data_IF_918185676655
#
_entry.id   IF_918185676655
#
_cell.length_a   1.000
_cell.length_b   1.000
_cell.length_c   1.000
_cell.angle_alpha   90.00
_cell.angle_beta   90.00
_cell.angle_gamma   90.00
#
_symmetry.space_group_name_H-M   'P 1'
#
loop_
_entity.id
_entity.type
_entity.pdbx_description
1 polymer ?
#
# COMPACT_ATOMS: atom_id res chain seq x y z
N UNK A 1 -13.70 -3.58 6.24
CA UNK A 1 -13.29 -4.60 6.04
C UNK A 1 -11.96 -5.12 7.28
N UNK A 2 -11.45 -6.12 7.41
CA UNK A 2 -11.05 -6.25 8.70
C UNK A 2 -10.00 -5.28 8.66
N UNK A 3 -8.98 -4.98 9.73
CA UNK A 3 -7.86 -4.66 9.95
C UNK A 3 -6.54 -5.73 8.55
N UNK A 4 -5.46 -5.31 8.13
CA UNK A 4 -5.16 -6.28 7.30
C UNK A 4 -3.71 -6.51 8.11
N UNK A 5 -3.19 -7.39 8.67
CA UNK A 5 -1.78 -7.85 8.94
C UNK A 5 -1.31 -8.68 8.51
N UNK A 6 0.41 -8.51 8.30
CA UNK A 6 1.35 -9.47 7.69
C UNK A 6 1.13 -9.42 6.44
N UNK A 7 1.32 -9.91 5.13
CA UNK A 7 1.49 -9.58 4.02
C UNK A 7 0.36 -10.39 3.34
N UNK A 8 -0.44 -8.86 2.97
CA UNK A 8 -1.86 -9.12 2.49
C UNK A 8 -1.60 -8.69 0.65
N UNK A 9 -2.51 -9.38 -0.24
CA UNK A 9 -2.67 -9.46 -1.73
C UNK A 9 -4.61 -9.15 -1.62
N UNK A 10 -4.35 -7.88 -2.24
CA UNK A 10 -5.99 -7.77 -2.60
C UNK A 10 -6.11 -7.60 -3.95
N UNK A 11 -6.59 -8.66 -4.85
CA UNK A 11 -7.04 -8.54 -6.13
C UNK A 11 -7.76 -8.16 -6.86
N UNK A 12 -7.89 -7.61 -7.52
CA UNK A 12 -9.78 -6.50 -7.72
C UNK A 12 -10.34 -7.19 -9.22
N UNK A 13 -11.09 -7.39 -9.62
CA UNK A 13 -11.58 -7.30 -10.62
C UNK A 13 -11.55 -6.01 -11.77
N UNK A 14 -11.68 -5.95 -13.22
CA UNK A 14 -11.84 -4.85 -13.67
C UNK A 14 -12.95 -3.59 -13.49
N UNK A 15 -12.65 -2.61 -13.17
CA UNK A 15 -13.96 -1.60 -12.12
C UNK A 15 -14.34 -1.86 -10.84
N UNK A 16 -13.99 -2.73 -9.69
CA UNK A 16 -13.58 -2.53 -8.70
C UNK A 16 -12.58 -2.24 -8.28
N UNK A 17 -12.24 -1.29 -7.30
CA UNK A 17 -11.81 -0.57 -6.03
C UNK A 17 -11.35 -0.82 -4.48
N UNK A 18 -10.10 -0.98 -4.11
CA UNK A 18 -10.29 -1.09 -2.61
C UNK A 18 -10.36 0.43 -1.82
N UNK A 19 -11.48 -0.29 -1.07
CA UNK A 19 -12.21 1.21 -0.82
C UNK A 19 -11.61 1.26 1.14
N UNK A 20 -10.66 2.43 1.66
CA UNK A 20 -10.69 2.24 3.05
C UNK A 20 -11.21 3.62 3.57
N UNK A 21 -12.21 3.73 4.44
CA UNK A 21 -12.84 5.33 4.76
C UNK A 21 -12.98 5.38 5.98
N UNK A 22 -12.80 4.64 7.10
CA UNK A 22 -12.81 4.91 8.44
C UNK A 22 -11.62 5.24 8.61
N UNK A 23 -12.03 6.26 9.85
CA UNK A 23 -10.96 6.65 10.65
C UNK A 23 -10.19 6.07 11.60
N UNK A 24 -11.20 5.17 12.01
CA UNK A 24 -10.93 4.11 12.95
C UNK A 24 -10.39 3.11 12.62
N UNK A 25 -9.71 2.64 11.39
CA UNK A 25 -9.19 1.74 10.78
C UNK A 25 -7.54 1.46 10.70
N UNK A 26 -6.86 0.64 11.26
CA UNK A 26 -6.06 0.42 11.61
C UNK A 26 -5.51 -0.89 10.44
N UNK A 27 -4.39 -1.03 9.89
CA UNK A 27 -3.63 -2.09 9.34
C UNK A 27 -2.17 -2.04 9.36
N UNK A 28 -1.54 -3.26 9.16
CA UNK A 28 -0.15 -3.07 9.06
C UNK A 28 0.51 -4.25 8.12
N UNK A 29 2.16 -4.02 8.05
CA UNK A 29 2.52 -5.20 7.26
C UNK A 29 2.73 -4.66 5.37
N UNK A 30 2.61 -5.48 4.72
CA UNK A 30 2.59 -5.42 3.32
C UNK A 30 1.16 -5.36 2.51
N UNK A 31 0.67 -4.25 2.35
CA UNK A 31 -0.51 -4.27 1.56
C UNK A 31 -0.29 -3.85 -0.01
N UNK A 32 -0.39 -5.41 -0.76
CA UNK A 32 -0.45 -5.08 -2.31
C UNK A 32 -1.78 -5.22 -2.91
N UNK A 33 -1.69 -3.98 -3.72
CA UNK A 33 -3.38 -3.61 -4.20
C UNK A 33 -3.17 -3.94 -5.61
N UNK A 34 -3.62 -5.18 -6.70
CA UNK A 34 -3.59 -5.31 -7.92
C UNK A 34 -5.00 -4.83 -8.47
N UNK A 35 -4.94 -3.48 -8.64
CA UNK A 35 -6.15 -2.44 -9.05
C UNK A 35 -6.20 -1.27 -8.58
N UNK A 36 -7.58 -0.64 -8.43
CA UNK A 36 -7.52 0.73 -8.06
C UNK A 36 -7.56 0.59 -6.69
N UNK A 37 -7.36 1.61 -5.70
CA UNK A 37 -7.08 2.37 -4.50
C UNK A 37 -7.41 3.82 -4.12
N UNK A 38 -8.79 3.54 -3.48
CA UNK A 38 -9.94 4.70 -2.56
C UNK A 38 -9.23 5.09 -0.99
N UNK A 39 -8.26 5.79 -0.58
CA UNK A 39 -8.02 5.84 0.80
C UNK A 39 -8.44 7.17 1.74
N UNK A 40 -9.20 7.63 2.77
CA UNK A 40 -9.89 8.55 2.64
C UNK A 40 -9.51 8.86 4.42
N UNK A 41 -9.59 7.83 4.90
CA UNK A 41 -8.86 7.85 6.57
C UNK A 41 -8.45 6.13 6.62
N UNK A 42 -8.19 6.74 7.85
CA UNK A 42 -7.23 5.29 8.87
C UNK A 42 -5.96 5.39 9.12
N UNK A 43 -5.25 4.67 9.53
CA UNK A 43 -4.22 4.60 9.60
C UNK A 43 -3.04 3.13 9.03
N UNK A 44 -2.09 3.15 8.49
CA UNK A 44 -1.39 2.29 8.17
C UNK A 44 -0.38 2.29 8.17
N UNK A 45 0.25 1.03 8.70
CA UNK A 45 1.89 0.93 9.46
C UNK A 45 2.56 -0.05 8.27
N UNK A 46 3.64 0.72 7.75
CA UNK A 46 4.22 -0.50 6.86
C UNK A 46 4.15 -0.24 5.44
N UNK A 47 4.03 -1.35 4.37
CA UNK A 47 4.15 -0.56 2.99
C UNK A 47 3.04 -1.02 2.16
N UNK A 48 2.53 0.25 1.87
CA UNK A 48 1.46 0.26 0.47
C UNK A 48 1.64 0.07 -0.45
N UNK A 49 1.28 -0.63 -1.51
CA UNK A 49 1.44 -0.77 -2.91
C UNK A 49 0.31 -1.28 -3.39
N UNK A 50 0.13 -0.41 -4.20
CA UNK A 50 -0.81 -0.12 -5.10
C UNK A 50 -0.49 -0.20 -6.82
N UNK A 51 -0.85 -1.32 -7.68
CA UNK A 51 -0.34 -1.69 -8.86
C UNK A 51 -1.70 -1.17 -10.09
N UNK A 52 -2.23 0.09 -9.67
CA UNK A 52 -3.19 0.86 -10.29
C UNK A 52 -3.72 2.13 -9.73
N UNK A 53 -4.73 2.94 -9.86
CA UNK A 53 -4.78 4.30 -9.51
C UNK A 53 -5.29 4.53 -7.80
N UNK A 54 -4.09 5.09 -7.41
CA UNK A 54 -3.53 5.37 -6.09
C UNK A 54 -4.67 6.79 -6.00
N UNK A 55 -5.77 6.71 -5.32
CA UNK A 55 -6.64 8.40 -4.76
C UNK A 55 -6.48 8.43 -3.25
N UNK A 56 -5.97 8.99 -2.37
CA UNK A 56 -5.97 9.78 -1.05
C UNK A 56 -6.67 10.43 -1.26
N UNK A 57 -7.47 10.88 0.10
CA UNK A 57 -8.24 12.27 0.39
C UNK A 57 -8.81 12.17 1.94
N UNK A 58 -8.98 12.84 2.50
CA UNK A 58 -9.42 13.24 3.74
C UNK A 58 -8.28 13.16 4.92
N UNK A 59 -8.26 12.44 5.72
CA UNK A 59 -7.33 12.29 6.96
C UNK A 59 -6.51 10.68 7.39
N UNK A 60 -6.13 10.06 6.10
CA UNK A 60 -5.37 8.96 6.14
C UNK A 60 -3.70 9.24 6.40
N UNK A 61 -3.06 8.32 7.32
CA UNK A 61 -2.03 7.92 8.23
C UNK A 61 -1.47 6.84 7.31
N UNK A 62 -0.37 7.15 6.63
CA UNK A 62 0.50 6.00 6.16
C UNK A 62 1.94 6.31 7.29
N UNK A 63 2.15 5.26 8.29
CA UNK A 63 3.81 5.65 8.31
C UNK A 63 4.99 4.43 7.53
N UNK A 64 5.41 4.70 7.17
CA UNK A 64 6.17 3.50 6.32
C UNK A 64 6.88 4.00 4.80
N UNK A 65 5.74 3.28 3.77
CA UNK A 65 6.43 3.48 2.38
C UNK A 65 5.01 3.42 1.67
N UNK A 66 4.92 4.15 0.66
CA UNK A 66 3.74 4.04 -0.12
C UNK A 66 4.35 4.52 -1.69
N UNK A 67 4.07 3.01 -2.40
CA UNK A 67 4.29 2.41 -3.94
C UNK A 67 3.47 2.69 -4.43
N UNK A 68 2.78 3.71 -5.81
CA UNK A 68 1.99 3.50 -6.82
C UNK A 68 2.41 3.50 -8.33
N UNK A 69 2.02 2.42 -8.86
CA UNK A 69 2.12 2.25 -10.29
C UNK A 69 0.86 2.43 -11.20
N UNK A 70 0.63 3.21 -11.68
CA UNK A 70 0.01 3.80 -12.59
C UNK A 70 -0.22 3.80 -13.73
N UNK A 71 -1.29 3.31 -15.18
CA UNK A 71 -1.15 3.52 -16.34
C UNK A 71 -0.51 5.00 -16.77
N UNK A 72 0.32 5.25 -18.36
CA UNK A 72 0.49 6.22 -18.26
C UNK A 72 -0.65 7.75 -18.21
N UNK A 73 -1.51 7.57 -18.43
CA UNK A 73 -2.51 8.68 -18.52
C UNK A 73 -3.58 8.60 -17.26
N UNK A 74 -3.20 8.18 -15.87
CA UNK A 74 -3.65 7.80 -14.97
C UNK A 74 -2.61 8.66 -13.50
N UNK A 75 -3.00 9.39 -13.00
CA UNK A 75 -1.98 9.92 -11.65
C UNK A 75 -2.30 9.15 -10.87
N UNK A 76 -1.49 9.21 -9.26
CA UNK A 76 -2.03 9.18 -7.90
C UNK A 76 -1.99 10.57 -7.83
N UNK A 77 -3.35 10.96 -6.87
CA UNK A 77 -4.04 12.11 -6.31
C UNK A 77 -3.78 11.70 -5.08
N UNK A 78 -3.34 12.66 -4.11
CA UNK A 78 -3.41 12.93 -2.63
C UNK A 78 -3.41 14.30 -2.59
N UNK A 79 -5.00 14.55 -1.97
CA UNK A 79 -6.02 15.71 -1.64
C UNK A 79 -6.08 15.25 -0.35
N UNK A 80 -6.30 16.96 0.63
CA UNK A 80 -7.31 17.03 1.96
C UNK A 80 -6.02 17.15 3.05
N UNK A 81 -5.83 16.67 4.09
CA UNK A 81 -4.89 16.33 5.18
C UNK A 81 -4.11 14.61 5.01
N UNK A 82 -3.53 14.43 4.02
CA UNK A 82 -2.92 13.28 3.72
C UNK A 82 -1.71 12.88 4.43
N UNK A 83 -1.32 12.14 5.37
CA UNK A 83 0.22 12.20 6.14
C UNK A 83 0.57 10.40 5.53
N UNK A 84 1.53 10.73 5.11
CA UNK A 84 2.84 9.81 4.20
C UNK A 84 4.18 10.11 5.25
N UNK A 85 4.43 9.32 6.61
CA UNK A 85 5.49 9.64 6.92
C UNK A 85 6.61 8.02 6.34
N UNK A 86 8.14 8.31 6.31
CA UNK A 86 8.81 7.18 6.59
C UNK A 86 9.41 6.99 7.53
N UNK A 87 8.53 5.59 7.73
CA UNK A 87 9.02 4.70 9.00
C UNK A 87 10.41 3.47 8.33
N UNK A 88 11.49 3.32 8.60
CA UNK A 88 12.31 2.29 8.33
C UNK A 88 11.75 1.22 9.28
N UNK A 89 11.32 1.45 10.29
CA UNK A 89 11.00 0.45 10.89
C UNK A 89 9.47 -0.30 10.71
N UNK A 90 8.94 0.28 10.37
CA UNK A 90 6.95 -0.13 10.05
C UNK A 90 7.80 -1.05 8.97
N UNK A 91 8.54 -0.48 8.14
CA UNK A 91 9.25 -1.13 6.48
C UNK A 91 9.54 -2.31 6.86
N UNK A 92 10.61 -1.87 8.12
CA UNK A 92 11.45 -3.65 8.29
C UNK A 92 10.73 -4.39 8.73
N UNK A 93 9.78 -4.16 9.44
CA UNK A 93 8.54 -4.92 10.10
C UNK A 93 7.75 -5.71 9.05
N UNK A 94 6.90 -5.07 8.25
CA UNK A 94 6.86 -5.25 7.17
C UNK A 94 7.30 -6.32 6.30
N UNK A 95 8.47 -6.10 6.14
CA UNK A 95 9.39 -7.28 5.25
C UNK A 95 10.38 -8.42 6.08
N UNK A 96 9.83 -8.66 7.39
CA UNK A 96 10.45 -9.18 8.62
C UNK A 96 10.02 -10.91 8.09
N UNK A 97 8.67 -11.14 7.64
CA UNK A 97 8.39 -12.85 7.04
C UNK A 97 8.66 -13.03 5.68
N UNK A 98 8.98 -12.03 5.15
CA UNK A 98 10.11 -12.23 3.78
C UNK A 98 11.44 -12.78 3.68
N UNK A 99 11.91 -12.79 5.38
CA UNK A 99 13.10 -13.03 5.40
C UNK A 99 13.31 -14.45 5.78
N UNK A 100 12.40 -15.16 6.00
CA UNK A 100 12.30 -16.75 5.23
C UNK A 100 12.11 -17.30 4.42
N UNK A 101 11.44 -16.76 3.38
CA UNK A 101 11.56 -16.96 2.01
C UNK A 101 12.92 -16.45 1.64
N UNK A 102 13.85 -17.99 1.55
CA UNK A 102 15.17 -17.54 0.32
C UNK A 102 14.89 -16.54 -0.78
N UNK A 103 15.36 -15.59 -0.77
CA UNK A 103 14.93 -14.94 -2.27
C UNK A 103 15.68 -15.46 -3.28
N UNK A 104 14.85 -16.09 -4.72
CA UNK A 104 15.61 -16.65 -5.72
C UNK A 104 15.45 -15.10 -6.25
N UNK A 105 16.67 -15.10 -6.90
CA UNK A 105 17.10 -13.91 -8.17
C UNK A 105 16.68 -14.61 -9.15
N UNK A 106 15.80 -14.24 -9.68
CA UNK A 106 15.34 -14.79 -11.17
C UNK A 106 15.83 -14.44 -12.17
N UNK A 107 16.43 -13.48 -12.43
CA UNK A 107 16.88 -12.24 -13.30
C UNK A 107 17.68 -11.35 -13.20
N UNK A 108 19.24 -10.63 -13.12
CA UNK A 108 19.53 -9.44 -13.23
C UNK A 108 20.12 -9.05 -14.74
N UNK A 109 20.30 -7.94 -14.57
CA UNK A 109 20.93 -7.37 -15.77
C UNK A 109 21.37 -6.07 -15.35
N UNK A 110 23.25 -6.24 -15.27
CA UNK A 110 23.85 -4.71 -14.50
C UNK A 110 23.93 -3.91 -16.51
N UNK A 111 23.68 -2.60 -16.31
CA UNK A 111 24.06 -2.07 -17.50
C UNK A 111 25.33 -1.45 -17.18
#
# INVERSE_FOLDING_TARGET
MTPVDGITWVDLSPGEELRISSDTWSGSGLLVVGGDAQITGGTFNGILYVIGKLRMSGNPVINGSVLAESQAEIDTTLTGNVTISYDSGAITSALGPLGFVAPVIVSWEEI
#
